data_IF_904061572038
#
_entry.id   IF_904061572038
#
_cell.length_a   1.000
_cell.length_b   1.000
_cell.length_c   1.000
_cell.angle_alpha   90.00
_cell.angle_beta   90.00
_cell.angle_gamma   90.00
#
_symmetry.space_group_name_H-M   'P 1'
#
loop_
_entity.id
_entity.type
_entity.pdbx_description
1 polymer ?
#
# COMPACT_ATOMS: atom_id res chain seq x y z
N UNK A 1 36.47 -6.42 -9.20
CA UNK A 1 35.52 -5.18 -8.40
C UNK A 1 34.59 -4.71 -9.09
N UNK A 2 33.04 -5.96 -8.88
CA UNK A 2 31.61 -5.14 -9.79
C UNK A 2 31.48 -4.48 -9.23
N UNK A 3 30.98 -3.75 -10.01
CA UNK A 3 29.83 -2.95 -10.00
C UNK A 3 28.70 -3.58 -11.25
N UNK A 4 27.66 -4.07 -10.66
CA UNK A 4 26.54 -4.21 -11.38
C UNK A 4 25.54 -3.21 -11.40
N UNK A 5 25.41 -2.26 -12.08
CA UNK A 5 24.21 -1.11 -12.41
C UNK A 5 23.28 -2.00 -13.11
N UNK A 6 22.46 -2.21 -12.28
CA UNK A 6 21.53 -2.82 -12.29
C UNK A 6 20.46 -1.50 -13.03
N UNK A 7 20.06 -1.68 -13.95
CA UNK A 7 19.34 -0.66 -15.02
C UNK A 7 17.67 -0.99 -14.86
N UNK A 8 16.92 -0.27 -14.70
CA UNK A 8 15.70 -0.33 -14.28
C UNK A 8 14.94 -0.56 -15.95
N UNK A 9 15.10 -1.84 -16.28
CA UNK A 9 13.99 -2.21 -16.96
C UNK A 9 12.56 -2.71 -16.55
N UNK A 10 11.94 -1.51 -16.37
CA UNK A 10 10.51 -1.44 -16.26
C UNK A 10 9.92 -2.03 -17.62
N UNK A 11 9.50 -3.29 -18.17
CA UNK A 11 8.77 -3.87 -18.85
C UNK A 11 7.40 -3.05 -18.55
N UNK A 12 7.10 -2.27 -19.84
CA UNK A 12 5.98 -1.48 -19.83
C UNK A 12 5.12 -2.96 -20.12
N UNK A 13 3.96 -2.92 -19.77
CA UNK A 13 2.47 -3.72 -20.26
C UNK A 13 2.31 -4.60 -19.40
N UNK A 14 3.08 -5.22 -18.23
CA UNK A 14 2.72 -6.04 -17.27
C UNK A 14 3.38 -5.73 -15.95
N UNK A 15 3.01 -4.88 -15.27
CA UNK A 15 3.04 -4.87 -13.46
C UNK A 15 2.44 -6.03 -13.60
N UNK A 16 3.39 -6.56 -13.01
CA UNK A 16 2.89 -8.12 -12.23
C UNK A 16 2.19 -8.09 -11.30
N UNK A 17 0.69 -8.21 -11.40
CA UNK A 17 -0.46 -7.65 -11.21
C UNK A 17 -0.91 -8.36 -9.53
N UNK A 18 0.55 -8.40 -8.63
CA UNK A 18 0.33 -9.08 -7.13
C UNK A 18 -1.01 -8.31 -6.88
N UNK A 19 -1.72 -9.59 -6.01
CA UNK A 19 -2.97 -8.61 -5.22
C UNK A 19 -3.10 -7.57 -4.52
N UNK A 20 -2.16 -7.25 -4.04
CA UNK A 20 -1.39 -6.21 -3.91
C UNK A 20 -1.79 -4.82 -4.58
N UNK A 21 -0.92 -4.81 -5.60
CA UNK A 21 -0.87 -3.79 -6.32
C UNK A 21 -2.33 -3.57 -7.23
N UNK A 22 -3.35 -4.67 -7.38
CA UNK A 22 -4.50 -4.84 -8.14
C UNK A 22 -5.49 -4.38 -6.71
N UNK A 23 -5.27 -3.88 -5.40
CA UNK A 23 -6.03 -3.85 -4.15
C UNK A 23 -6.08 -2.20 -4.24
N UNK A 24 -4.37 -1.73 -4.56
CA UNK A 24 -4.02 -0.76 -4.54
C UNK A 24 -4.54 0.40 -5.35
N UNK A 25 -4.44 -0.04 -6.36
CA UNK A 25 -5.32 0.72 -7.61
C UNK A 25 -6.66 0.71 -7.51
N UNK A 26 -7.67 -0.49 -6.60
CA UNK A 26 -9.02 0.17 -6.75
C UNK A 26 -9.27 0.66 -5.66
N UNK A 27 -8.50 0.96 -4.34
CA UNK A 27 -8.38 1.71 -3.58
C UNK A 27 -8.38 3.18 -3.94
N UNK A 28 -7.44 3.49 -4.59
CA UNK A 28 -7.13 4.86 -5.40
C UNK A 28 -8.65 5.14 -5.99
N UNK A 29 -9.11 4.20 -6.95
CA UNK A 29 -10.09 4.43 -7.43
C UNK A 29 -11.21 4.75 -6.85
N UNK A 30 -11.44 4.14 -5.67
CA UNK A 30 -12.74 3.89 -4.98
C UNK A 30 -12.86 5.55 -3.95
N UNK A 31 -11.20 6.08 -4.07
CA UNK A 31 -11.40 7.65 -3.69
C UNK A 31 -11.27 8.72 -4.33
N UNK A 32 -11.78 8.61 -5.88
CA UNK A 32 -11.61 9.33 -6.74
C UNK A 32 -13.58 9.59 -6.88
N UNK A 33 -13.75 10.52 -5.99
CA UNK A 33 -15.70 11.14 -6.16
C UNK A 33 -15.84 11.85 -7.28
N UNK A 34 -14.77 12.27 -8.05
CA UNK A 34 -14.88 13.20 -9.24
C UNK A 34 -15.00 12.36 -10.65
N UNK A 35 -14.50 11.44 -10.67
CA UNK A 35 -14.13 10.54 -11.60
C UNK A 35 -12.68 10.96 -12.74
N UNK A 36 -11.53 11.99 -11.93
CA UNK A 36 -10.54 12.46 -12.52
C UNK A 36 -9.50 11.58 -12.67
N UNK A 37 -9.57 10.73 -12.64
CA UNK A 37 -8.55 9.27 -12.94
C UNK A 37 -9.27 8.08 -13.48
N UNK A 38 -10.28 8.33 -14.04
CA UNK A 38 -10.86 7.12 -14.82
C UNK A 38 -10.18 7.31 -16.13
N UNK A 39 -9.69 8.10 -16.91
CA UNK A 39 -9.36 8.25 -18.05
C UNK A 39 -7.43 7.97 -17.72
N UNK A 40 -7.05 7.95 -17.18
CA UNK A 40 -5.74 7.54 -16.30
C UNK A 40 -5.27 5.89 -16.65
N UNK A 41 -4.22 5.75 -16.70
CA UNK A 41 -3.68 4.15 -17.25
C UNK A 41 -3.33 3.88 -14.91
N UNK A 42 -3.51 2.62 -15.06
CA UNK A 42 -3.17 1.79 -13.79
C UNK A 42 -1.35 2.31 -13.24
N UNK A 43 -0.31 2.54 -14.44
CA UNK A 43 1.20 2.94 -14.23
C UNK A 43 0.85 4.06 -13.67
N UNK A 44 0.06 5.20 -14.52
CA UNK A 44 0.15 6.29 -14.37
C UNK A 44 -0.40 6.93 -12.89
N UNK A 45 -1.81 5.91 -12.10
CA UNK A 45 -1.63 6.34 -11.13
C UNK A 45 -0.93 6.00 -9.72
N UNK A 46 0.21 4.22 -10.08
CA UNK A 46 1.35 3.94 -9.35
C UNK A 46 2.11 5.03 -9.05
N UNK A 47 2.51 5.97 -10.19
CA UNK A 47 3.68 6.80 -10.30
C UNK A 47 3.72 7.74 -9.11
N UNK A 48 2.37 7.78 -8.68
CA UNK A 48 2.51 8.95 -7.67
C UNK A 48 3.13 8.07 -6.21
N UNK A 49 2.84 6.85 -6.38
CA UNK A 49 3.46 6.42 -5.32
C UNK A 49 5.11 5.71 -5.13
N UNK A 50 5.50 6.41 -6.23
CA UNK A 50 7.15 5.73 -6.55
C UNK A 50 8.02 7.06 -6.24
N UNK A 51 8.49 6.97 -4.55
CA UNK A 51 9.22 7.95 -4.79
C UNK A 51 10.87 7.92 -5.14
N UNK A 52 11.51 8.14 -5.66
CA UNK A 52 13.04 8.34 -6.07
C UNK A 52 13.56 8.22 -4.76
N UNK A 53 14.79 7.58 -4.62
CA UNK A 53 15.86 8.21 -3.43
C UNK A 53 16.28 9.82 -3.72
N UNK A 54 16.08 10.29 -4.47
CA UNK A 54 16.53 11.54 -4.25
C UNK A 54 15.34 12.71 -3.99
N UNK A 55 14.38 12.51 -4.38
CA UNK A 55 12.83 13.07 -3.56
C UNK A 55 12.79 12.83 -2.48
N UNK A 56 12.80 11.53 -2.10
CA UNK A 56 12.75 11.34 -0.57
C UNK A 56 14.03 11.88 0.55
N UNK A 57 15.09 12.69 -0.19
CA UNK A 57 15.99 13.12 1.01
C UNK A 57 15.58 14.75 0.55
N UNK A 58 14.77 14.88 -0.82
CA UNK A 58 14.21 16.86 -0.13
C UNK A 58 13.23 16.89 0.07
N UNK A 59 12.80 15.71 1.12
CA UNK A 59 11.15 15.51 1.32
C UNK A 59 11.88 16.49 2.86
N UNK A 60 11.35 17.53 3.57
CA UNK A 60 11.54 17.56 4.87
C UNK A 60 11.08 16.75 5.61
N UNK A 61 12.03 16.63 6.66
CA UNK A 61 11.92 15.39 7.87
C UNK A 61 11.53 16.26 9.21
N UNK A 62 11.60 17.22 9.15
CA UNK A 62 10.70 18.33 10.31
C UNK A 62 9.82 19.29 9.90
N UNK A 63 8.76 19.39 9.85
CA UNK A 63 7.57 19.87 10.02
C UNK A 63 5.79 19.09 9.50
N UNK A 64 5.09 19.51 9.58
CA UNK A 64 3.78 18.89 8.62
C UNK A 64 4.11 18.08 7.40
N UNK A 65 3.66 16.85 7.29
CA UNK A 65 3.47 16.57 5.89
C UNK A 65 2.50 17.27 5.09
N UNK A 66 2.65 17.59 3.28
CA UNK A 66 1.88 18.14 2.79
C UNK A 66 0.57 16.83 3.14
N UNK A 67 -0.71 17.57 2.78
CA UNK A 67 -1.65 16.52 2.90
C UNK A 67 -1.35 15.04 1.65
N UNK A 68 -1.43 15.98 0.77
CA UNK A 68 -1.44 14.67 -0.38
C UNK A 68 -0.21 13.46 0.13
N UNK A 69 0.53 13.37 0.92
CA UNK A 69 1.45 13.00 1.10
C UNK A 69 0.81 11.72 2.24
N UNK A 70 0.20 12.44 2.94
CA UNK A 70 -0.95 11.64 4.27
C UNK A 70 -1.30 10.91 3.40
N UNK A 71 -2.79 11.41 2.53
CA UNK A 71 -3.27 10.41 1.63
C UNK A 71 -2.62 9.27 1.08
N UNK A 72 -1.72 9.48 0.55
CA UNK A 72 -0.90 8.28 -0.20
C UNK A 72 -0.43 7.59 0.46
N UNK A 73 -0.15 8.03 1.69
CA UNK A 73 0.23 6.88 3.26
C UNK A 73 -1.38 6.19 3.73
N UNK A 74 -1.58 6.83 3.66
CA UNK A 74 -3.32 6.10 3.94
C UNK A 74 -3.46 5.18 3.73
N UNK A 75 -3.53 5.16 2.09
CA UNK A 75 -4.02 4.47 0.95
C UNK A 75 -3.22 3.21 1.37
N UNK A 76 -1.82 3.31 1.19
CA UNK A 76 -0.94 1.98 1.07
C UNK A 76 -0.90 1.63 2.20
N UNK A 77 -1.40 1.73 3.28
CA UNK A 77 -1.61 1.47 4.64
C UNK A 77 -2.63 0.67 4.82
N UNK A 78 -3.69 1.14 3.85
CA UNK A 78 -5.49 0.02 4.43
C UNK A 78 -5.04 -1.11 3.26
N UNK A 79 -4.14 -0.69 2.19
CA UNK A 79 -4.17 -1.89 0.61
C UNK A 79 -3.29 -3.20 1.77
N UNK A 80 -2.23 -2.74 2.76
CA UNK A 80 -1.52 -3.66 3.42
C UNK A 80 -2.31 -4.22 3.99
N UNK A 81 -2.98 -3.39 5.15
CA UNK A 81 -4.31 -3.98 6.06
C UNK A 81 -4.96 -5.15 5.22
N UNK A 82 -5.54 -4.74 3.70
CA UNK A 82 -6.37 -5.92 3.63
C UNK A 82 -5.41 -6.37 2.88
N UNK A 83 -4.21 -6.97 2.63
CA UNK A 83 -3.35 -8.05 2.29
C UNK A 83 -3.08 -8.64 3.04
N UNK A 84 -2.71 -8.25 4.38
CA UNK A 84 -2.73 -9.16 5.39
C UNK A 84 -4.19 -9.37 5.90
N UNK A 85 -5.10 -8.57 5.67
CA UNK A 85 -6.24 -9.67 6.08
C UNK A 85 -6.42 -11.36 4.76
N UNK A 86 -6.47 -10.73 3.76
CA UNK A 86 -6.22 -11.98 2.88
C UNK A 86 -5.72 -13.29 3.25
N UNK A 87 -4.41 -13.08 3.60
CA UNK A 87 -3.71 -13.60 3.98
C UNK A 87 -3.81 -14.25 5.05
N UNK A 88 -4.31 -14.00 6.46
CA UNK A 88 -4.11 -13.92 7.82
C UNK A 88 -6.02 -14.36 8.23
N UNK A 89 -6.85 -13.82 7.82
CA UNK A 89 -8.27 -13.61 8.05
C UNK A 89 -8.61 -13.24 8.95
N UNK A 90 -7.52 -12.51 9.24
CA UNK A 90 -8.24 -11.30 10.70
C UNK A 90 -8.31 -9.84 10.44
N UNK A 91 -9.42 -9.17 10.26
CA UNK A 91 -9.97 -8.33 9.80
C UNK A 91 -8.49 -7.15 10.62
N UNK A 92 -8.23 -6.35 10.02
CA UNK A 92 -7.17 -5.47 9.95
C UNK A 92 -7.16 -4.25 9.63
N UNK A 93 -6.96 -3.40 10.71
CA UNK A 93 -7.23 -1.78 10.11
C UNK A 93 -5.81 -1.00 11.12
N UNK A 94 -5.48 -0.30 9.51
CA UNK A 94 -4.29 0.57 9.90
C UNK A 94 -4.62 2.07 11.36
N UNK A 95 -3.65 2.10 12.35
CA UNK A 95 -3.64 3.28 12.64
C UNK A 95 -2.70 4.16 12.80
N UNK A 96 -2.94 5.23 12.35
CA UNK A 96 -1.77 6.31 12.00
C UNK A 96 -1.45 6.97 12.94
N UNK A 97 -0.63 7.20 14.01
CA UNK A 97 -0.57 8.33 14.81
C UNK A 97 0.58 9.18 14.25
N UNK A 98 0.49 10.49 14.45
CA UNK A 98 1.47 11.53 14.01
C UNK A 98 2.11 11.57 15.96
N UNK A 99 3.55 11.88 15.18
CA UNK A 99 4.31 12.19 16.88
C UNK A 99 4.68 13.55 16.57
N UNK A 100 4.82 14.74 17.26
CA UNK A 100 5.64 16.05 17.12
C UNK A 100 6.84 16.05 16.13
N UNK A 101 8.23 15.20 16.83
CA UNK A 101 8.67 15.26 16.16
C UNK A 101 8.90 14.69 14.53
N UNK A 102 7.99 14.17 13.92
CA UNK A 102 7.53 14.28 12.52
C UNK A 102 7.99 12.40 12.61
N UNK A 103 8.25 11.47 13.13
CA UNK A 103 8.28 10.12 13.39
C UNK A 103 6.78 9.95 13.42
N UNK A 104 6.76 9.19 12.50
CA UNK A 104 4.80 8.48 12.01
C UNK A 104 5.08 7.06 13.12
N UNK A 105 4.24 6.84 13.68
CA UNK A 105 3.77 5.07 14.42
C UNK A 105 2.56 4.87 13.62
N UNK A 106 3.02 3.42 12.94
CA UNK A 106 1.70 2.94 12.21
C UNK A 106 0.99 1.96 12.86
N UNK A 107 0.53 1.44 13.28
CA UNK A 107 -0.08 0.09 14.05
C UNK A 107 -1.15 -0.42 13.52
N UNK A 108 -1.41 -1.89 13.25
CA UNK A 108 -1.87 -2.57 12.94
C UNK A 108 -3.09 -2.84 13.69
N UNK A 109 -4.24 -2.80 14.20
CA UNK A 109 -5.19 -3.60 14.86
C UNK A 109 -6.01 -4.60 14.26
N UNK A 110 -5.70 -5.99 14.25
CA UNK A 110 -6.57 -7.28 13.96
C UNK A 110 -7.60 -7.49 14.97
N UNK A 111 -8.65 -7.86 14.95
CA UNK A 111 -9.65 -9.13 15.38
C UNK A 111 -9.57 -9.99 14.90
N UNK A 112 -8.80 -10.96 15.99
CA UNK A 112 -9.35 -12.22 15.56
C UNK A 112 -10.63 -12.99 15.75
N UNK A 113 -11.42 -13.01 14.80
CA UNK A 113 -12.68 -14.21 14.27
C UNK A 113 -11.90 -15.21 13.58
N UNK A 114 -11.87 -16.21 14.83
CA UNK A 114 -11.66 -17.29 14.35
C UNK A 114 -12.62 -18.29 13.58
N UNK A 115 -11.86 -18.54 11.96
CA UNK A 115 -12.78 -19.34 11.09
C UNK A 115 -12.66 -20.11 11.42
N UNK A 116 -13.59 -21.39 12.55
CA UNK A 116 -13.53 -22.55 12.38
C UNK A 116 -13.28 -23.65 11.58
N UNK A 117 -12.07 -24.37 11.33
CA UNK A 117 -11.49 -25.28 10.42
C UNK A 117 -12.50 -25.87 10.33
N UNK A 118 -13.42 -26.48 10.37
CA UNK A 118 -13.68 -28.06 10.23
C UNK A 118 -13.28 -28.47 9.59
N UNK A 119 -11.79 -29.38 10.61
CA UNK A 119 -11.28 -30.56 9.30
C UNK A 119 -12.31 -31.69 9.72
N UNK A 120 -12.94 -32.13 8.43
CA UNK A 120 -13.71 -33.18 8.16
C UNK A 120 -12.46 -34.48 8.53
N UNK A 121 -12.80 -34.92 9.37
CA UNK A 121 -12.07 -36.11 9.71
C UNK A 121 -12.95 -37.28 9.08
N UNK A 122 -12.72 -37.63 7.85
CA UNK A 122 -12.88 -39.03 6.90
C UNK A 122 -12.68 -39.94 7.98
N UNK A 123 -13.44 -40.22 8.30
CA UNK A 123 -13.85 -42.06 8.65
C UNK A 123 -13.68 -42.86 7.74
N UNK A 124 -12.92 -43.64 7.00
CA UNK A 124 -12.98 -44.88 6.52
C UNK A 124 -12.23 -45.58 6.84
#
# INVERSE_FOLDING_TARGET
MSDTAISPAVEEDEAPATPFVRCLVRLIGAQDSYGSWESKSDAELLDDFIVIRKQRRAMPVIGDPEPDVLWRLDILYTAVALAIEERSGLMTSPMTKMKPMGLRTIAFYGRAVGRSVETSTGSA
#
